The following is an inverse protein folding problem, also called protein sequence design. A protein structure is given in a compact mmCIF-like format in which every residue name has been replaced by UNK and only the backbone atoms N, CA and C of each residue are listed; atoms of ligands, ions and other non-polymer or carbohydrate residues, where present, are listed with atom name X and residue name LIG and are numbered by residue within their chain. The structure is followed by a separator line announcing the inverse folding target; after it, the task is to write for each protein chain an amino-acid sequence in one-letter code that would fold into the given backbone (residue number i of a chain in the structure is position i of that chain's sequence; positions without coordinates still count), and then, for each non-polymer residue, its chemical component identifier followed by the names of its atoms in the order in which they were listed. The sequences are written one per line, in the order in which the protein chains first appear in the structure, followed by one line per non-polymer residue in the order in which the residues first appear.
data_IF_068079250448
#
_entry.id   IF_068079250448
#
_cell.length_a   1.000
_cell.length_b   1.000
_cell.length_c   1.000
_cell.angle_alpha   90.00
_cell.angle_beta   90.00
_cell.angle_gamma   90.00
#
_symmetry.space_group_name_H-M   'P 1'
#
loop_
_entity.id
_entity.type
_entity.pdbx_description
1 polymer ?
#
# COMPACT_ATOMS: atom_id res chain seq x y z
N UNK A 1 43.88 15.97 21.37
CA UNK A 1 42.32 16.51 21.06
C UNK A 1 41.69 15.24 20.35
N UNK A 2 40.69 15.03 21.45
CA UNK A 2 39.79 13.99 21.53
C UNK A 2 38.45 13.98 20.70
N UNK A 3 38.10 13.78 19.39
CA UNK A 3 37.17 13.71 18.95
C UNK A 3 36.50 12.66 19.18
N UNK A 4 35.38 12.86 20.52
CA UNK A 4 34.45 12.14 20.52
C UNK A 4 32.97 13.21 19.61
N UNK A 5 32.27 12.00 18.58
CA UNK A 5 31.31 11.94 17.67
C UNK A 5 30.29 11.23 18.75
N UNK A 6 29.78 11.43 20.20
CA UNK A 6 28.37 11.33 20.24
C UNK A 6 26.97 11.47 19.53
N UNK A 7 27.01 10.71 18.22
CA UNK A 7 26.06 10.64 17.97
C UNK A 7 24.95 10.35 18.32
N UNK A 8 24.08 10.94 19.06
CA UNK A 8 23.11 10.91 19.51
C UNK A 8 22.06 9.68 19.17
N UNK A 9 21.92 8.26 19.03
CA UNK A 9 20.53 7.94 17.82
C UNK A 9 19.33 8.17 18.59
N UNK A 10 19.19 9.36 18.01
CA UNK A 10 17.94 9.53 18.81
C UNK A 10 16.29 8.69 17.89
N UNK A 11 16.50 7.63 18.48
CA UNK A 11 15.62 6.17 18.05
C UNK A 11 14.23 6.84 18.21
N UNK A 12 14.06 6.94 16.88
CA UNK A 12 12.94 7.14 15.77
C UNK A 12 11.52 6.17 15.89
N UNK A 13 11.62 6.38 17.52
CA UNK A 13 10.14 5.56 17.96
C UNK A 13 8.90 6.48 17.58
N UNK A 14 7.56 5.83 17.65
CA UNK A 14 6.60 6.34 16.68
C UNK A 14 6.60 7.88 17.77
N UNK A 15 6.69 9.34 17.41
CA UNK A 15 6.83 10.15 17.92
C UNK A 15 5.67 10.47 18.56
N UNK A 16 5.14 10.40 19.98
CA UNK A 16 3.86 10.69 20.05
C UNK A 16 4.02 12.14 20.36
N UNK A 17 3.43 13.20 19.97
CA UNK A 17 3.21 14.67 19.92
C UNK A 17 2.19 15.20 20.85
N UNK A 18 2.53 15.69 21.50
CA UNK A 18 1.47 16.69 22.62
C UNK A 18 -0.01 17.47 21.45
N UNK A 19 0.09 17.62 20.63
CA UNK A 19 -0.63 18.36 19.68
C UNK A 19 -0.46 17.73 17.88
N UNK A 20 -1.83 17.49 17.73
CA UNK A 20 -1.71 16.93 16.01
C UNK A 20 -0.67 18.26 15.35
N UNK A 21 0.14 18.23 14.26
CA UNK A 21 0.38 19.05 13.23
C UNK A 21 -0.96 19.72 12.95
N UNK A 22 -0.21 20.92 12.70
CA UNK A 22 -1.64 22.62 12.81
C UNK A 22 -1.89 22.31 11.06
N UNK A 23 -1.73 22.03 10.09
CA UNK A 23 -1.78 21.82 9.07
C UNK A 23 -3.07 20.43 9.06
N UNK A 24 -2.78 19.79 9.60
CA UNK A 24 -4.52 18.97 9.76
C UNK A 24 -5.65 19.58 10.11
N UNK A 25 -5.16 20.61 10.69
CA UNK A 25 -6.71 21.53 11.84
C UNK A 25 -6.99 23.12 10.57
N UNK A 26 -6.24 23.69 10.30
CA UNK A 26 -5.87 24.72 9.17
C UNK A 26 -6.82 24.75 8.21
N UNK A 27 -6.73 23.59 7.56
CA UNK A 27 -7.44 23.33 6.20
C UNK A 27 -8.45 22.31 6.01
N UNK A 28 -9.10 22.05 4.81
CA UNK A 28 -9.83 21.05 4.02
C UNK A 28 -8.32 19.93 3.78
N UNK A 29 -8.40 18.76 4.49
CA UNK A 29 -7.67 17.76 3.55
C UNK A 29 -7.80 16.98 2.34
N UNK A 30 -7.18 16.94 1.66
CA UNK A 30 -7.00 16.56 0.02
C UNK A 30 -7.66 14.95 0.16
N UNK A 31 -8.16 14.38 -0.73
CA UNK A 31 -9.00 12.97 -0.52
C UNK A 31 -7.90 12.48 -1.50
N UNK A 32 -6.56 11.60 -1.14
CA UNK A 32 -5.67 11.05 -1.95
C UNK A 32 -6.08 9.67 -2.93
N UNK A 33 -6.90 8.83 -2.03
CA UNK A 33 -7.40 7.53 -2.32
C UNK A 33 -8.08 6.60 -1.84
N UNK A 34 -8.71 5.44 -1.98
CA UNK A 34 -10.08 4.78 -1.70
C UNK A 34 -9.80 3.43 -1.52
N UNK A 35 -9.33 3.01 -0.68
CA UNK A 35 -9.17 1.37 -0.73
C UNK A 35 -10.01 0.45 -0.33
N UNK A 36 -10.30 -0.66 -0.12
CA UNK A 36 -11.53 -1.55 0.27
C UNK A 36 -11.52 -0.71 1.81
N UNK A 37 -10.60 -1.28 2.69
CA UNK A 37 -11.07 -1.01 4.28
C UNK A 37 -10.54 0.70 4.25
N UNK A 38 -10.07 1.59 3.50
CA UNK A 38 -9.90 2.82 4.31
C UNK A 38 -9.82 3.84 2.89
N UNK A 39 -10.01 5.48 3.50
CA UNK A 39 -10.29 6.48 2.39
C UNK A 39 -8.80 7.05 2.98
N UNK A 40 -7.46 7.40 2.32
CA UNK A 40 -6.77 8.24 2.70
C UNK A 40 -6.96 9.54 2.10
N UNK A 41 -6.91 10.48 2.86
CA UNK A 41 -6.89 11.86 3.28
C UNK A 41 -5.06 12.27 3.76
N UNK A 42 -4.88 13.72 2.33
CA UNK A 42 -3.87 14.61 2.84
C UNK A 42 -3.42 15.83 3.13
N UNK A 43 -2.52 16.16 3.53
CA UNK A 43 -2.33 17.82 3.75
C UNK A 43 -0.88 17.68 3.30
N UNK A 44 -0.11 18.86 3.22
CA UNK A 44 0.99 19.29 2.92
C UNK A 44 2.20 18.31 2.61
N UNK A 45 2.30 17.62 4.38
CA UNK A 45 3.44 17.00 4.36
C UNK A 45 2.82 15.48 5.23
N UNK A 46 1.30 15.47 5.81
CA UNK A 46 1.04 14.16 6.93
C UNK A 46 -0.29 13.72 5.42
N UNK A 47 -0.37 12.81 5.91
CA UNK A 47 -1.64 11.42 5.24
C UNK A 47 -1.76 11.17 7.19
N UNK A 48 -3.70 10.86 6.38
CA UNK A 48 -4.30 10.36 7.66
C UNK A 48 -5.45 9.64 7.13
N UNK A 49 -5.34 8.11 7.74
CA UNK A 49 -6.30 7.16 6.74
C UNK A 49 -7.56 7.10 7.88
N UNK A 50 -8.99 7.09 7.45
CA UNK A 50 -10.12 7.17 7.83
C UNK A 50 -10.01 5.62 7.39
N UNK A 51 -10.62 4.54 7.94
CA UNK A 51 -11.03 3.46 8.52
C UNK A 51 -12.33 3.81 7.99
N UNK A 52 -12.70 2.26 7.50
CA UNK A 52 -14.70 1.91 7.31
C UNK A 52 -15.41 0.66 8.09
N UNK A 53 -16.51 1.46 8.42
CA UNK A 53 -17.08 0.25 8.81
C UNK A 53 -17.28 -1.04 8.30
N UNK A 54 -17.41 -1.89 9.15
CA UNK A 54 -17.68 -3.18 8.53
C UNK A 54 -18.86 -3.10 7.67
N UNK A 55 -19.99 -2.61 7.85
CA UNK A 55 -20.91 -2.61 6.81
C UNK A 55 -20.59 -1.62 5.45
N UNK A 56 -19.96 -0.30 5.63
CA UNK A 56 -19.33 0.01 4.25
C UNK A 56 -18.55 -1.07 3.21
N UNK A 57 -17.51 -1.68 4.09
CA UNK A 57 -16.94 -2.71 3.24
C UNK A 57 -17.52 -3.93 2.85
N UNK A 58 -18.64 -4.61 3.16
CA UNK A 58 -19.17 -5.04 2.73
C UNK A 58 -20.40 -4.85 1.62
N UNK A 59 -20.89 -3.44 1.72
CA UNK A 59 -21.50 -2.67 0.76
C UNK A 59 -20.59 -2.39 -0.51
N UNK A 60 -19.54 -2.16 -0.43
CA UNK A 60 -18.55 -2.35 -1.47
C UNK A 60 -18.11 -3.52 -2.12
N UNK A 61 -18.24 -4.41 -1.52
CA UNK A 61 -17.67 -5.73 -2.31
C UNK A 61 -19.07 -6.82 -2.73
N UNK A 62 -19.78 -6.56 -2.27
CA UNK A 62 -21.17 -6.96 -2.65
C UNK A 62 -21.40 -5.99 -4.24
N UNK A 63 -21.44 -4.74 -4.08
CA UNK A 63 -22.02 -3.90 -5.58
C UNK A 63 -20.70 -4.31 -6.02
N UNK A 64 -19.52 -4.54 -6.03
CA UNK A 64 -18.28 -4.98 -6.94
C UNK A 64 -18.73 -6.14 -7.50
N UNK A 65 -19.35 -7.31 -7.13
CA UNK A 65 -19.77 -8.36 -7.52
C UNK A 65 -20.67 -8.52 -8.18
N UNK A 66 -21.75 -7.26 -7.84
CA UNK A 66 -23.45 -7.22 -8.56
C UNK A 66 -22.77 -6.81 -9.79
N UNK A 67 -21.88 -5.43 -10.28
CA UNK A 67 -21.47 -4.55 -11.08
C UNK A 67 -20.51 -5.81 -11.77
N UNK A 68 -19.64 -6.73 -11.46
CA UNK A 68 -19.62 -8.15 -12.16
C UNK A 68 -20.00 -8.78 -12.61
N UNK A 69 -21.20 -9.38 -12.14
CA UNK A 69 -22.08 -10.46 -12.50
C UNK A 69 -23.05 -10.13 -13.68
N UNK A 70 -23.40 -8.02 -14.29
CA UNK A 70 -23.98 -7.35 -14.40
C UNK A 70 -23.35 -7.31 -15.92
N UNK A 71 -21.94 -7.08 -15.91
CA UNK A 71 -20.81 -6.22 -17.15
C UNK A 71 -21.32 -7.49 -17.84
N UNK A 72 -21.56 -9.03 -18.08
CA UNK A 72 -21.52 -9.92 -18.44
C UNK A 72 -22.73 -9.78 -19.63
N UNK A 73 -23.56 -9.19 -19.14
CA UNK A 73 -25.40 -8.27 -19.39
C UNK A 73 -25.03 -7.23 -19.99
N UNK A 74 -24.64 -6.35 -20.19
CA UNK A 74 -24.04 -4.89 -20.68
C UNK A 74 -23.22 -4.99 -22.04
N UNK A 75 -23.35 -4.92 -22.96
CA UNK A 75 -23.05 -4.65 -24.31
C UNK A 75 -21.69 -3.68 -23.87
N UNK A 76 -20.55 -4.45 -25.02
CA UNK A 76 -19.57 -3.30 -25.37
C UNK A 76 -18.86 -2.09 -24.00
N UNK A 77 -18.17 -2.98 -23.16
CA UNK A 77 -17.19 -2.51 -22.39
C UNK A 77 -17.67 -0.89 -21.70
N UNK A 78 -18.48 -1.06 -21.12
CA UNK A 78 -19.96 0.07 -20.33
C UNK A 78 -19.40 -0.47 -18.95
N UNK A 79 -19.24 -1.63 -18.69
CA UNK A 79 -18.83 -2.07 -16.89
C UNK A 79 -17.76 -1.83 -16.28
N UNK A 80 -16.19 -1.75 -17.96
CA UNK A 80 -15.04 -1.18 -17.78
C UNK A 80 -15.44 0.35 -16.98
N UNK A 81 -16.10 0.89 -18.02
CA UNK A 81 -15.82 2.23 -17.84
C UNK A 81 -16.86 3.19 -16.45
N UNK A 82 -17.48 2.15 -16.06
CA UNK A 82 -18.53 2.83 -14.78
C UNK A 82 -17.57 2.73 -13.91
N UNK A 83 -16.20 1.63 -13.59
CA UNK A 83 -15.33 1.34 -12.49
C UNK A 83 -14.52 1.73 -13.04
N UNK A 84 -13.65 2.31 -13.92
CA UNK A 84 -12.89 3.57 -14.21
C UNK A 84 -13.22 4.76 -13.75
N UNK A 85 -14.37 5.66 -13.61
CA UNK A 85 -14.36 6.88 -12.91
C UNK A 85 -15.81 6.36 -12.28
N UNK A 86 -15.75 6.83 -10.28
CA UNK A 86 -16.47 6.42 -9.63
C UNK A 86 -17.47 7.67 -9.50
N UNK A 87 -18.62 7.98 -10.89
CA UNK A 87 -19.42 8.65 -10.77
C UNK A 87 -20.60 8.86 -9.61
N UNK A 88 -20.76 9.84 -9.50
CA UNK A 88 -22.55 10.21 -8.68
C UNK A 88 -23.27 9.06 -8.73
N UNK A 89 -23.31 7.89 -9.60
CA UNK A 89 -24.42 6.85 -9.68
C UNK A 89 -23.71 6.05 -8.82
N UNK A 90 -22.00 5.46 -8.51
CA UNK A 90 -21.67 4.56 -7.71
C UNK A 90 -22.06 5.26 -6.38
N UNK A 91 -21.73 6.51 -6.18
CA UNK A 91 -22.39 7.20 -4.52
C UNK A 91 -23.92 6.28 -4.51
N UNK A 92 -24.52 6.74 -5.43
CA UNK A 92 -26.31 6.56 -5.39
C UNK A 92 -26.37 4.92 -5.16
N UNK A 93 -25.69 4.02 -5.50
CA UNK A 93 -25.61 2.38 -5.67
C UNK A 93 -25.17 2.32 -4.32
N UNK A 94 -23.94 2.77 -4.01
CA UNK A 94 -23.17 2.30 -2.74
C UNK A 94 -24.52 2.53 -1.55
N UNK A 95 -25.64 3.66 -1.34
CA UNK A 95 -26.43 4.10 -0.53
C UNK A 95 -27.38 3.14 -0.63
N UNK A 96 -27.87 2.63 -1.76
CA UNK A 96 -28.92 1.92 -1.82
C UNK A 96 -28.09 0.36 -1.27
N UNK A 97 -27.34 -0.14 -1.78
CA UNK A 97 -26.59 -1.48 -1.19
C UNK A 97 -26.52 -1.38 -0.06
N UNK A 98 -26.11 -0.30 0.89
CA UNK A 98 -26.13 0.38 2.35
C UNK A 98 -27.26 0.11 2.78
N UNK A 99 -28.49 0.79 2.32
CA UNK A 99 -29.65 0.17 2.84
C UNK A 99 -30.15 -1.48 2.94
N UNK A 100 -30.46 -1.67 1.88
CA UNK A 100 -30.82 -3.19 1.49
C UNK A 100 -29.33 -4.22 2.37
N UNK A 101 -28.15 -3.74 3.10
CA UNK A 101 -27.44 -4.40 3.86
C UNK A 101 -28.15 -4.26 5.19
N UNK A 102 -29.13 -3.15 5.66
CA UNK A 102 -29.52 -3.32 7.07
C UNK A 102 -30.60 -4.16 6.93
N UNK A 103 -31.05 -4.41 6.16
CA UNK A 103 -32.26 -5.74 5.96
C UNK A 103 -31.45 -6.65 6.05
N UNK A 104 -30.76 -7.41 5.74
CA UNK A 104 -30.37 -8.72 6.03
C UNK A 104 -29.40 -8.78 6.97
N UNK A 105 -29.35 -9.53 8.38
CA UNK A 105 -29.06 -9.49 9.17
C UNK A 105 -26.84 -9.87 9.10
N UNK A 106 -26.41 -9.07 10.01
CA UNK A 106 -24.89 -9.33 10.08
C UNK A 106 -24.41 -10.72 9.46
N UNK A 107 -25.13 -11.70 10.46
CA UNK A 107 -24.89 -13.21 11.05
C UNK A 107 -24.65 -14.09 9.56
N UNK A 108 -25.86 -13.61 8.38
CA UNK A 108 -25.90 -14.35 6.97
C UNK A 108 -24.78 -13.07 5.91
N UNK A 109 -24.58 -12.60 6.28
CA UNK A 109 -23.38 -12.12 5.56
C UNK A 109 -22.08 -12.00 5.99
N UNK A 110 -21.24 -12.78 7.02
CA UNK A 110 -20.19 -12.84 7.35
C UNK A 110 -20.27 -14.61 7.22
N UNK A 111 -21.19 -15.20 7.34
CA UNK A 111 -21.30 -16.76 6.74
C UNK A 111 -20.98 -16.77 5.20
N UNK A 112 -21.03 -15.77 4.56
CA UNK A 112 -20.90 -15.77 2.83
C UNK A 112 -19.55 -15.46 2.60
N UNK A 113 -19.05 -16.50 1.59
CA UNK A 113 -17.84 -15.99 0.96
C UNK A 113 -17.34 -14.78 0.62
N UNK A 114 -18.24 -13.70 1.02
CA UNK A 114 -17.69 -12.07 1.20
C UNK A 114 -17.33 -12.07 2.24
N UNK A 115 -17.92 -12.50 3.03
CA UNK A 115 -17.64 -11.98 4.95
C UNK A 115 -15.93 -12.77 5.24
N UNK A 116 -15.78 -13.84 4.28
CA UNK A 116 -14.57 -15.10 4.50
C UNK A 116 -13.28 -14.17 3.66
N UNK A 117 -13.56 -13.68 2.53
CA UNK A 117 -12.47 -12.58 1.99
C UNK A 117 -12.18 -11.46 2.68
N UNK A 118 -13.22 -11.03 3.46
CA UNK A 118 -12.60 -9.80 4.25
C UNK A 118 -11.83 -9.92 5.25
N UNK A 119 -11.81 -11.42 6.26
CA UNK A 119 -11.84 -11.87 7.16
C UNK A 119 -10.28 -11.73 6.85
N UNK A 120 -10.05 -12.66 5.79
CA UNK A 120 -8.69 -12.97 5.32
C UNK A 120 -7.74 -11.97 5.03
N UNK A 121 -8.68 -10.72 4.13
CA UNK A 121 -7.75 -9.57 4.09
C UNK A 121 -7.87 -8.71 4.97
N UNK A 122 -8.54 -8.66 6.11
CA UNK A 122 -8.45 -7.87 7.40
C UNK A 122 -7.29 -8.17 8.11
N UNK A 123 -7.09 -9.29 8.39
CA UNK A 123 -5.69 -10.43 8.92
C UNK A 123 -4.57 -10.36 8.90
N UNK A 124 -4.69 -9.54 7.46
CA UNK A 124 -3.28 -9.64 6.62
C UNK A 124 -2.74 -8.54 6.74
N UNK A 125 -4.04 -7.50 6.58
CA UNK A 125 -3.63 -5.99 6.81
C UNK A 125 -3.27 -5.82 8.39
N UNK A 126 -3.54 -6.16 9.25
CA UNK A 126 -3.46 -6.06 10.59
C UNK A 126 -2.04 -6.84 10.83
N UNK A 127 -1.78 -7.65 10.65
CA UNK A 127 -0.46 -8.70 10.53
C UNK A 127 0.71 -7.73 9.53
N UNK A 128 0.39 -7.54 8.73
CA UNK A 128 1.20 -6.48 8.24
C UNK A 128 1.37 -5.18 8.73
N UNK A 129 0.44 -4.56 9.24
CA UNK A 129 0.70 -3.25 9.80
C UNK A 129 1.54 -3.59 11.52
N UNK A 130 1.27 -4.51 12.13
CA UNK A 130 1.86 -4.83 13.37
C UNK A 130 3.50 -5.19 12.83
N UNK A 131 3.52 -5.95 12.04
CA UNK A 131 5.27 -5.88 11.24
C UNK A 131 5.76 -4.89 11.26
N UNK A 132 4.97 -4.24 9.91
CA UNK A 132 6.05 -2.69 10.28
C UNK A 132 6.03 -2.01 10.94
N UNK A 133 5.33 -1.91 12.15
CA UNK A 133 5.65 -1.17 13.31
C UNK A 133 6.58 -2.11 14.34
N UNK A 134 6.53 -3.42 14.42
CA UNK A 134 7.54 -4.24 15.02
C UNK A 134 8.94 -4.04 15.04
N UNK A 135 8.99 -4.14 13.43
CA UNK A 135 10.36 -4.64 12.33
C UNK A 135 10.95 -3.62 11.48
N UNK A 136 10.29 -2.42 10.96
CA UNK A 136 10.35 -1.50 10.49
C UNK A 136 10.12 -0.03 10.85
N UNK A 137 10.02 -0.16 11.91
CA UNK A 137 9.37 1.10 12.69
C UNK A 137 10.86 1.99 13.61
N UNK A 138 10.73 3.22 12.42
CA UNK A 138 11.98 4.35 13.01
C UNK A 138 13.34 4.20 12.14
N UNK A 139 12.84 3.11 10.50
CA UNK A 139 14.43 3.27 9.92
C UNK A 139 13.88 3.50 8.80
N UNK A 140 14.44 3.96 7.66
CA UNK A 140 14.37 4.65 6.30
C UNK A 140 13.64 4.23 5.55
N UNK A 141 12.91 2.84 5.64
CA UNK A 141 11.90 1.68 4.89
C UNK A 141 10.16 2.22 4.97
N UNK A 142 10.12 2.81 6.06
CA UNK A 142 8.92 3.42 6.23
C UNK A 142 8.96 4.82 6.50
N UNK A 143 7.73 5.49 5.71
CA UNK A 143 7.72 6.71 6.09
C UNK A 143 7.55 7.30 8.06
N UNK A 144 7.80 8.41 8.00
CA UNK A 144 7.44 8.95 9.62
C UNK A 144 6.07 8.61 10.25
N UNK A 145 5.63 8.49 11.46
CA UNK A 145 4.40 7.87 11.79
C UNK A 145 4.20 8.91 12.97
N UNK A 146 3.70 9.59 13.34
CA UNK A 146 3.21 10.64 13.97
C UNK A 146 2.10 10.01 15.02
N UNK A 147 2.11 9.89 16.12
CA UNK A 147 0.63 10.12 17.21
C UNK A 147 0.45 10.81 17.97
N UNK A 148 -0.77 11.22 18.81
CA UNK A 148 -1.18 12.42 18.87
C UNK A 148 -2.73 12.25 19.56
N UNK A 149 -2.63 12.96 20.61
CA UNK A 149 -4.31 13.01 21.33
C UNK A 149 -5.32 12.76 20.02
N UNK A 150 -6.66 12.40 19.79
CA UNK A 150 -7.75 12.93 19.13
C UNK A 150 -8.12 13.75 18.56
N UNK A 151 -7.86 14.33 17.72
CA UNK A 151 -8.54 15.54 16.86
C UNK A 151 -9.72 15.92 15.67
N UNK A 152 -10.21 16.50 15.58
CA UNK A 152 -11.37 16.47 14.31
C UNK A 152 -10.58 17.22 13.64
N UNK A 153 -10.71 16.69 12.27
CA UNK A 153 -10.28 17.29 11.36
C UNK A 153 -11.21 17.53 10.11
N UNK A 154 -11.41 18.38 9.33
CA UNK A 154 -12.17 18.58 8.57
C UNK A 154 -11.57 17.82 7.19
N UNK A 155 -12.55 17.29 6.04
CA UNK A 155 -12.07 16.06 4.99
C UNK A 155 -12.50 16.36 3.66
N UNK A 156 -12.04 16.50 3.00
CA UNK A 156 -12.51 16.24 1.37
C UNK A 156 -13.63 15.50 1.08
N UNK A 157 -14.82 15.99 0.59
CA UNK A 157 -15.50 15.34 -0.02
C UNK A 157 -16.79 14.09 1.17
N UNK A 158 -16.44 14.93 2.48
CA UNK A 158 -16.79 14.23 3.65
C UNK A 158 -17.87 15.17 3.93
N UNK A 159 -19.15 14.82 4.39
CA UNK A 159 -19.93 15.68 5.61
C UNK A 159 -19.49 15.64 6.56
N UNK A 160 -18.80 16.32 7.20
CA UNK A 160 -18.39 16.70 8.40
C UNK A 160 -16.96 16.54 8.89
N UNK A 161 -16.65 16.04 9.93
CA UNK A 161 -15.24 15.79 10.81
C UNK A 161 -15.09 14.48 10.69
N UNK A 162 -13.88 14.45 10.89
CA UNK A 162 -12.59 12.66 10.94
C UNK A 162 -12.48 12.77 12.51
N UNK A 163 -12.65 12.12 13.06
CA UNK A 163 -11.32 11.69 14.67
C UNK A 163 -10.16 11.14 13.72
N UNK A 164 -9.14 11.70 14.30
CA UNK A 164 -7.51 11.55 14.07
C UNK A 164 -6.67 11.44 15.01
N UNK A 165 -5.86 10.23 15.21
CA UNK A 165 -5.00 10.29 16.57
C UNK A 165 -3.82 9.55 15.84
N UNK A 166 -3.46 9.56 14.83
CA UNK A 166 -1.91 9.09 14.24
C UNK A 166 -2.04 9.82 12.92
N UNK A 167 -0.88 10.22 12.17
CA UNK A 167 -0.51 10.62 10.67
C UNK A 167 1.03 9.83 10.34
N UNK A 168 0.79 9.91 9.53
CA UNK A 168 2.00 9.03 8.59
C UNK A 168 2.62 10.77 7.43
N UNK A 169 3.98 10.47 7.36
CA UNK A 169 4.66 11.20 6.06
C UNK A 169 3.97 11.00 5.22
N UNK A 170 3.87 12.09 4.29
CA UNK A 170 3.21 12.05 2.99
C UNK A 170 4.46 11.81 2.29
N UNK A 171 4.40 11.21 1.17
CA UNK A 171 5.47 10.58 0.21
C UNK A 171 4.86 11.54 -1.26
N UNK A 172 5.58 12.01 -1.70
CA UNK A 172 6.15 12.85 -3.33
C UNK A 172 4.89 11.98 -4.26
N UNK A 173 5.24 10.76 -4.86
CA UNK A 173 4.41 9.98 -5.53
C UNK A 173 4.66 8.58 -5.08
N UNK A 174 3.49 7.10 -5.46
CA UNK A 174 4.25 6.54 -6.16
C UNK A 174 5.25 5.79 -6.27
N UNK A 175 5.71 5.27 -5.80
CA UNK A 175 6.85 4.74 -7.07
C UNK A 175 6.98 4.16 -8.73
N UNK A 176 5.55 3.02 -8.89
CA UNK A 176 5.36 3.54 -9.97
C UNK A 176 4.93 4.50 -10.70
N UNK A 177 4.31 5.67 -10.21
CA UNK A 177 3.83 7.06 -10.57
C UNK A 177 5.40 7.74 -11.16
N UNK A 178 6.35 7.72 -10.22
CA UNK A 178 7.50 7.84 -10.66
C UNK A 178 8.27 7.01 -11.82
N UNK A 179 8.33 6.27 -12.10
CA UNK A 179 8.83 5.07 -12.98
C UNK A 179 8.12 5.96 -14.25
N UNK A 180 7.11 5.83 -14.20
CA UNK A 180 6.18 6.37 -15.45
C UNK A 180 6.46 7.81 -15.63
N UNK A 181 6.18 8.59 -14.78
CA UNK A 181 6.94 10.14 -15.10
C UNK A 181 8.29 10.37 -15.72
N UNK A 182 9.33 9.49 -15.18
CA UNK A 182 10.55 9.08 -15.94
C UNK A 182 10.95 8.67 -16.86
N UNK A 183 9.83 7.68 -17.34
CA UNK A 183 9.80 6.74 -18.88
C UNK A 183 9.55 8.26 -19.51
N UNK A 184 8.30 9.02 -19.62
CA UNK A 184 7.55 9.82 -20.17
C UNK A 184 8.70 10.92 -20.53
N UNK A 185 9.31 11.04 -19.34
CA UNK A 185 10.29 12.57 -20.17
C UNK A 185 11.89 11.46 -20.24
N UNK A 186 11.87 10.19 -20.69
CA UNK A 186 12.80 9.68 -21.32
C UNK A 186 14.15 9.79 -20.47
N UNK A 187 13.67 9.99 -18.98
CA UNK A 187 14.79 9.81 -18.11
C UNK A 187 15.38 8.49 -17.74
N UNK A 188 15.81 7.76 -18.61
CA UNK A 188 15.98 6.27 -18.04
C UNK A 188 17.20 5.72 -17.28
N UNK A 189 18.16 6.55 -17.66
CA UNK A 189 19.41 6.42 -16.67
C UNK A 189 18.72 6.46 -15.45
N UNK A 190 18.25 7.58 -14.91
CA UNK A 190 17.22 7.53 -13.25
C UNK A 190 16.32 6.80 -12.99
N UNK A 191 15.37 6.56 -14.02
CA UNK A 191 14.14 5.11 -14.26
C UNK A 191 15.22 3.88 -13.39
N UNK A 192 16.54 3.29 -14.13
CA UNK A 192 17.36 2.35 -14.49
C UNK A 192 17.63 2.35 -12.68
N UNK A 193 18.40 3.73 -12.09
CA UNK A 193 18.80 4.07 -10.67
C UNK A 193 17.33 3.62 -9.61
N UNK A 194 16.44 4.01 -10.02
CA UNK A 194 15.04 4.08 -9.48
C UNK A 194 14.78 2.53 -8.84
N UNK A 195 15.13 1.58 -10.00
CA UNK A 195 14.40 0.38 -9.99
C UNK A 195 16.03 -0.46 -9.45
N UNK A 196 16.72 -0.24 -9.64
CA UNK A 196 17.88 -0.70 -8.85
C UNK A 196 17.85 -0.24 -7.14
N UNK A 197 17.81 0.80 -6.62
CA UNK A 197 16.83 0.95 -5.37
C UNK A 197 15.68 0.29 -4.87
N UNK A 198 14.85 -0.14 -5.84
CA UNK A 198 14.17 -0.74 -5.58
C UNK A 198 14.77 -2.23 -4.80
N UNK A 199 15.14 -2.57 -6.16
CA UNK A 199 15.75 -4.22 -5.80
C UNK A 199 16.67 -3.87 -4.54
N UNK A 200 17.37 -3.15 -4.28
CA UNK A 200 18.27 -3.06 -3.02
C UNK A 200 17.66 -2.77 -1.57
N UNK A 201 16.56 -2.58 -1.58
CA UNK A 201 15.52 -2.19 -0.59
C UNK A 201 15.32 -3.80 0.04
N UNK A 202 14.75 -4.50 -0.92
CA UNK A 202 14.41 -6.40 -0.58
C UNK A 202 15.09 -6.90 0.71
N UNK A 203 16.52 -7.33 -0.02
CA UNK A 203 17.55 -7.25 1.12
C UNK A 203 17.44 -6.97 2.74
N UNK A 204 17.18 -5.59 2.21
CA UNK A 204 16.86 -5.10 3.84
C UNK A 204 15.37 -5.10 4.64
N UNK A 205 14.33 -5.21 4.02
CA UNK A 205 12.96 -6.02 4.69
C UNK A 205 13.55 -7.46 5.26
N UNK A 206 14.05 -8.27 4.23
CA UNK A 206 14.32 -9.37 4.51
C UNK A 206 15.46 -9.95 5.70
N UNK A 207 16.28 -9.08 5.91
CA UNK A 207 17.52 -8.78 6.94
C UNK A 207 16.90 -8.85 8.32
N UNK A 208 15.38 -7.94 8.36
CA UNK A 208 14.50 -7.21 9.38
C UNK A 208 13.24 -8.58 9.80
N UNK A 209 13.40 -9.80 8.87
CA UNK A 209 12.14 -10.77 9.25
C UNK A 209 11.18 -10.61 8.22
N UNK A 210 11.12 -9.60 7.59
CA UNK A 210 10.02 -8.92 7.08
C UNK A 210 9.81 -9.30 5.50
N UNK A 211 8.80 -10.00 5.11
CA UNK A 211 8.55 -10.62 3.58
C UNK A 211 7.25 -9.42 2.61
N UNK A 212 7.59 -9.09 1.50
CA UNK A 212 6.06 -8.29 0.61
C UNK A 212 5.86 -9.64 -0.26
N UNK A 213 4.58 -10.11 0.31
CA UNK A 213 4.40 -11.18 -0.68
C UNK A 213 3.88 -10.09 -1.61
N UNK A 214 2.95 -9.37 -1.93
CA UNK A 214 2.62 -7.88 -2.91
C UNK A 214 3.96 -6.97 -2.95
N UNK A 215 3.98 -7.47 -4.10
CA UNK A 215 5.89 -6.34 -4.74
C UNK A 215 5.18 -5.36 -5.35
N UNK A 216 3.64 -4.85 -5.58
CA UNK A 216 3.39 -4.33 -6.38
C UNK A 216 3.84 -2.60 -6.25
N UNK A 217 4.78 -2.08 -7.26
CA UNK A 217 4.96 -0.92 -7.11
C UNK A 217 4.12 0.49 -6.29
N UNK A 218 3.02 0.18 -6.49
CA UNK A 218 2.17 1.32 -6.08
C UNK A 218 1.88 0.88 -4.33
N UNK A 219 2.38 0.39 -3.36
CA UNK A 219 2.94 0.19 -2.36
C UNK A 219 4.08 0.68 -1.51
N UNK A 220 4.82 1.33 -2.95
CA UNK A 220 5.89 2.21 -2.14
C UNK A 220 5.48 3.26 -2.79
N UNK A 221 6.69 4.48 -2.07
CA UNK A 221 6.19 5.85 -2.12
C UNK A 221 7.67 6.38 -2.30
N UNK A 222 8.14 7.27 -3.18
CA UNK A 222 9.11 7.94 -3.22
C UNK A 222 9.33 9.13 -2.19
N UNK A 223 9.95 9.17 -1.24
CA UNK A 223 10.20 10.65 -0.47
C UNK A 223 11.59 11.07 -0.37
N UNK A 224 12.16 12.43 -0.92
CA UNK A 224 13.24 12.74 -0.85
C UNK A 224 13.57 11.88 -2.18
N UNK A 225 14.98 11.47 -1.67
CA UNK A 225 16.05 10.14 -2.70
C UNK A 225 15.37 8.65 -2.43
N UNK A 226 14.74 8.32 -1.42
CA UNK A 226 14.46 7.41 -0.69
C UNK A 226 13.40 6.64 -1.50
N UNK A 227 13.02 5.08 -1.10
CA UNK A 227 12.26 4.40 -1.24
C UNK A 227 11.15 3.99 -0.23
N UNK A 228 10.03 4.09 0.07
CA UNK A 228 9.39 3.87 1.75
C UNK A 228 8.33 3.01 1.33
N UNK A 229 8.14 1.96 1.92
CA UNK A 229 6.78 1.28 2.14
C UNK A 229 5.29 1.89 2.55
N UNK A 230 4.60 2.23 1.95
CA UNK A 230 3.55 3.14 2.10
C UNK A 230 2.35 1.78 2.15
N UNK A 231 1.91 0.95 1.95
CA UNK A 231 1.05 -0.14 2.33
C UNK A 231 1.83 -1.12 2.92
N UNK A 232 1.37 -1.64 4.25
CA UNK A 232 2.33 -2.82 4.56
C UNK A 232 1.72 -4.09 4.64
N UNK A 233 0.28 -4.11 4.22
CA UNK A 233 -1.12 -4.83 4.30
C UNK A 233 -0.30 -6.14 3.38
N UNK A 234 0.91 -6.25 2.76
CA UNK A 234 1.43 -7.26 2.15
C UNK A 234 2.08 -7.89 2.68
N UNK A 235 3.37 -7.51 3.77
CA UNK A 235 3.83 -8.04 4.55
C UNK A 235 3.62 -9.06 5.36
N UNK A 236 4.57 -10.11 5.19
CA UNK A 236 4.45 -11.47 6.54
C UNK A 236 5.41 -11.74 6.83
N UNK A 237 5.80 -12.56 7.83
CA UNK A 237 7.02 -13.26 8.31
C UNK A 237 7.04 -14.40 8.74
N UNK A 238 5.96 -15.47 8.12
CA UNK A 238 5.61 -16.94 7.79
C UNK A 238 6.24 -17.54 6.11
N UNK A 239 7.19 -18.14 6.64
CA UNK A 239 8.21 -18.77 5.70
C UNK A 239 7.72 -19.58 4.83
N UNK A 240 6.26 -20.56 5.22
CA UNK A 240 5.99 -21.10 4.02
C UNK A 240 4.82 -20.56 2.70
N UNK A 241 4.25 -19.01 3.66
CA UNK A 241 3.60 -18.22 2.63
C UNK A 241 4.53 -17.09 1.94
N UNK A 242 5.95 -17.57 2.51
CA UNK A 242 6.75 -16.84 1.60
C UNK A 242 7.69 -17.59 0.42
N UNK A 243 7.66 -19.17 1.17
CA UNK A 243 8.20 -19.81 0.02
C UNK A 243 6.87 -20.75 -0.81
N UNK A 244 6.12 -20.55 -0.70
CA UNK A 244 4.84 -20.65 -1.66
C UNK A 244 5.32 -19.27 -2.76
N UNK A 245 5.37 -17.96 -2.31
CA UNK A 245 5.56 -17.23 -3.45
C UNK A 245 6.82 -17.08 -3.96
N UNK A 246 7.60 -17.77 -3.41
CA UNK A 246 8.60 -18.05 -4.49
C UNK A 246 9.47 -19.16 -5.19
N UNK A 247 7.95 -20.34 -5.06
CA UNK A 247 8.41 -21.09 -6.23
C UNK A 247 7.33 -20.25 -7.58
N UNK A 248 6.03 -19.46 -6.96
CA UNK A 248 5.60 -18.76 -8.30
C UNK A 248 6.61 -18.05 -9.17
N UNK A 249 7.18 -17.44 -8.49
CA UNK A 249 8.25 -16.46 -8.43
C UNK A 249 9.34 -16.81 -9.49
N UNK A 250 9.69 -18.03 -9.25
CA UNK A 250 10.99 -18.74 -10.33
C UNK A 250 10.42 -19.29 -11.65
N UNK A 251 8.49 -19.68 -11.83
CA UNK A 251 8.34 -19.46 -13.13
C UNK A 251 7.65 -18.32 -13.77
N UNK A 252 8.09 -17.18 -12.92
CA UNK A 252 7.70 -16.32 -13.83
C UNK A 252 8.58 -15.77 -14.59
N UNK A 253 8.27 -15.65 -16.33
CA UNK A 253 9.78 -15.18 -16.89
C UNK A 253 9.67 -13.80 -17.02
N UNK A 254 8.78 -12.91 -17.15
CA UNK A 254 8.48 -11.45 -17.14
C UNK A 254 8.77 -10.56 -15.87
N UNK A 255 9.14 -10.46 -14.63
CA UNK A 255 8.77 -10.18 -13.66
C UNK A 255 8.28 -8.45 -13.43
N UNK A 256 9.20 -7.88 -14.40
CA UNK A 256 8.76 -6.25 -14.74
C UNK A 256 6.73 -6.35 -14.85
N UNK A 257 6.79 -7.27 -15.92
CA UNK A 257 4.87 -6.68 -16.19
C UNK A 257 4.15 -7.27 -15.19
N UNK A 258 4.48 -8.24 -14.01
CA UNK A 258 4.35 -8.81 -13.50
C UNK A 258 3.93 -7.45 -11.85
N UNK A 259 4.82 -6.63 -12.31
CA UNK A 259 5.31 -5.45 -11.52
C UNK A 259 4.36 -4.22 -11.73
N UNK A 260 3.59 -4.28 -13.26
CA UNK A 260 3.25 -3.37 -14.15
C UNK A 260 3.93 -2.79 -14.48
N UNK A 261 5.03 -2.78 -14.77
CA UNK A 261 6.02 -2.36 -15.67
C UNK A 261 5.90 -2.20 -17.02
N UNK A 262 5.37 -2.83 -17.43
CA UNK A 262 5.45 -3.49 -19.25
C UNK A 262 5.19 -2.06 -20.00
N UNK A 263 4.30 -1.41 -19.32
CA UNK A 263 3.67 -0.04 -20.57
C UNK A 263 5.34 1.33 -19.89
N UNK A 264 5.60 0.88 -18.93
CA UNK A 264 7.09 2.30 -18.90
C UNK A 264 8.36 1.40 -19.04
N UNK A 265 8.60 0.19 -19.46
CA UNK A 265 9.95 -0.37 -19.96
C UNK A 265 9.51 -0.62 -21.26
N UNK A 266 8.68 -0.35 -22.26
CA UNK A 266 8.25 -0.77 -23.37
C UNK A 266 9.11 -0.50 -24.68
N UNK A 267 9.26 0.76 -24.20
CA UNK A 267 10.39 1.87 -25.15
C UNK A 267 11.79 1.13 -24.91
N UNK A 268 12.32 0.23 -24.33
CA UNK A 268 13.42 0.02 -23.30
C UNK A 268 13.65 -1.41 -23.11
N UNK A 269 13.46 -2.37 -23.91
CA UNK A 269 13.78 -3.89 -23.90
C UNK A 269 14.95 -4.14 -23.07
N UNK A 270 16.36 -3.50 -23.02
CA UNK A 270 17.33 -3.57 -22.62
C UNK A 270 17.26 -3.40 -21.31
N UNK A 271 16.96 -2.33 -20.64
CA UNK A 271 16.11 -2.23 -19.28
C UNK A 271 16.01 -2.97 -18.35
N UNK A 272 14.82 -3.22 -18.96
CA UNK A 272 13.78 -4.68 -18.93
C UNK A 272 14.27 -5.85 -18.52
N UNK A 273 14.93 -6.04 -19.50
CA UNK A 273 16.22 -7.42 -19.36
C UNK A 273 16.95 -7.38 -18.00
N UNK A 274 17.46 -6.60 -18.06
CA UNK A 274 18.54 -6.24 -16.89
C UNK A 274 17.96 -6.45 -15.54
N UNK A 275 16.63 -5.34 -15.51
CA UNK A 275 15.82 -5.65 -14.37
C UNK A 275 15.37 -7.39 -14.19
N UNK A 276 14.98 -7.85 -15.09
CA UNK A 276 14.07 -8.85 -14.93
C UNK A 276 15.38 -9.76 -14.72
N UNK A 277 16.80 -10.21 -14.71
CA UNK A 277 17.95 -10.87 -14.73
C UNK A 277 18.45 -10.87 -13.21
N UNK A 278 18.27 -9.38 -12.90
CA UNK A 278 18.61 -8.86 -11.37
C UNK A 278 17.41 -9.35 -10.52
N UNK A 279 16.09 -9.13 -10.52
CA UNK A 279 15.34 -9.72 -9.60
C UNK A 279 15.37 -11.23 -9.49
N UNK A 280 15.62 -11.74 -10.46
CA UNK A 280 15.40 -13.47 -10.53
C UNK A 280 16.68 -13.59 -9.56
N UNK A 281 17.62 -13.19 -9.85
CA UNK A 281 19.40 -13.45 -8.88
C UNK A 281 18.83 -13.27 -7.90
N UNK A 282 17.94 -12.28 -7.17
CA UNK A 282 17.97 -11.83 -6.33
C UNK A 282 16.86 -12.24 -5.10
N UNK A 283 15.55 -12.69 -6.46
CA UNK A 283 14.29 -12.88 -5.43
C UNK A 283 14.41 -14.74 -5.36
N UNK A 284 14.74 -14.82 -4.70
CA UNK A 284 14.72 -16.68 -4.91
C UNK A 284 14.79 -17.41 -3.33
N UNK A 285 14.26 -18.71 -3.30
CA UNK A 285 14.40 -19.49 -2.14
C UNK A 285 16.10 -18.60 -1.12
N UNK A 286 17.05 -19.28 -2.21
CA UNK A 286 18.57 -19.13 -1.82
C UNK A 286 18.92 -17.80 -1.50
N UNK A 287 18.20 -16.65 -1.77
CA UNK A 287 19.14 -15.11 -2.14
C UNK A 287 18.09 -14.95 -0.40
N UNK A 288 16.54 -15.09 -0.30
CA UNK A 288 16.42 -14.43 0.43
C UNK A 288 16.62 -15.08 1.72
N UNK A 289 16.36 -16.42 1.98
CA UNK A 289 17.13 -17.63 3.09
C UNK A 289 18.28 -16.64 3.88
N UNK A 290 18.90 -16.96 2.66
CA UNK A 290 20.75 -15.69 3.18
C UNK A 290 20.69 -14.70 3.80
N UNK A 291 19.41 -14.13 3.68
CA UNK A 291 19.53 -12.15 4.27
C UNK A 291 18.17 -12.42 5.45
N UNK A 292 17.34 -13.88 5.34
CA UNK A 292 16.56 -14.10 6.42
C UNK A 292 17.34 -14.07 8.00
N UNK A 293 16.89 -13.36 8.90
CA UNK A 293 17.41 -13.85 10.32
C UNK A 293 17.14 -15.23 10.99
N UNK A 294 18.37 -15.42 11.01
CA UNK A 294 18.25 -16.70 11.94
C UNK A 294 17.43 -17.25 12.86
N UNK A 295 16.94 -16.08 13.81
CA UNK A 295 16.29 -16.38 14.85
C UNK A 295 14.42 -15.85 14.79
N UNK A 296 13.87 -15.66 13.72
CA UNK A 296 12.57 -15.69 12.95
C UNK A 296 11.77 -17.16 12.89
N UNK A 297 11.54 -17.94 13.56
CA UNK A 297 10.61 -18.58 14.10
C UNK A 297 9.22 -18.29 12.97
#
# INVERSE_FOLDING_TARGET
MNHDPAATEDSQTSRVRVHAPAELTIGRLIRLGEGVGKVVYASQNWVVKRERSPSEILALIALWKFIRKIEHLLPGRLGERLLEKPSRQIRLLRVLVQGFMLVVPRGVWFATHIGEMWRVHRSRDERGEILARSRLAGEFLTPERIQFPPVRVKVGGWPGWLTVSEATERVEATLHQRLTDLARAKRFEELEVWLDRFLDLRPEGWRRGVFSIDSHLKNFGVHENRIVLIDAGGLTDDWAEIESRLTFEEVVKEPHIQLGLGAVLGARPDIADRFNKRWKALVNRSEVRRHWPANGS
#
